data_IF_277084084938
#
_entry.id   IF_277084084938
#
_cell.length_a   1.000
_cell.length_b   1.000
_cell.length_c   1.000
_cell.angle_alpha   90.00
_cell.angle_beta   90.00
_cell.angle_gamma   90.00
#
_symmetry.space_group_name_H-M   'P 1'
#
loop_
_entity.id
_entity.type
_entity.pdbx_description
1 polymer ?
#
# COMPACT_ATOMS: atom_id res chain seq x y z
N UNK A 1 -5.38 -15.15 -8.99
CA UNK A 1 -4.17 -14.58 -9.29
C UNK A 1 -2.89 -14.13 -8.35
N UNK A 2 -1.73 -14.64 -8.20
CA UNK A 2 -0.76 -14.11 -6.97
C UNK A 2 0.45 -13.45 -7.50
N UNK A 3 0.51 -12.18 -7.29
CA UNK A 3 1.56 -11.08 -8.15
C UNK A 3 2.86 -11.40 -6.46
N UNK A 4 3.85 -10.90 -7.13
CA UNK A 4 5.29 -10.66 -6.18
C UNK A 4 5.09 -8.65 -6.14
N UNK A 5 5.21 -8.79 -4.46
CA UNK A 5 5.30 -7.11 -4.26
C UNK A 5 6.42 -6.92 -3.55
N UNK A 6 7.40 -6.07 -3.92
CA UNK A 6 8.94 -5.73 -3.60
C UNK A 6 8.83 -4.16 -3.77
N UNK A 7 10.02 -4.29 -2.45
CA UNK A 7 10.55 -2.98 -2.12
C UNK A 7 11.56 -2.55 -3.05
N UNK A 8 12.14 -1.60 -3.24
CA UNK A 8 13.38 -1.34 -4.30
C UNK A 8 14.44 -1.63 -4.34
N UNK A 9 15.05 -2.36 -3.13
CA UNK A 9 16.03 -3.35 -2.68
C UNK A 9 15.79 -4.63 -2.57
N UNK A 10 14.34 -5.40 -2.81
CA UNK A 10 14.10 -6.32 -2.60
C UNK A 10 14.54 -6.98 -1.67
N UNK A 11 14.89 -6.55 -0.43
CA UNK A 11 14.65 -7.19 0.70
C UNK A 11 13.43 -7.39 1.55
N UNK A 12 12.60 -6.73 1.31
CA UNK A 12 10.95 -6.72 1.99
C UNK A 12 9.97 -7.31 0.30
N UNK A 13 9.62 -8.55 0.41
CA UNK A 13 8.69 -9.13 -0.49
C UNK A 13 7.39 -9.91 0.23
N UNK A 14 6.37 -9.70 -0.59
CA UNK A 14 5.32 -10.38 -0.01
C UNK A 14 4.39 -10.96 -1.37
N UNK A 15 3.61 -11.59 -1.34
CA UNK A 15 2.74 -12.43 -2.35
C UNK A 15 1.27 -11.77 -2.07
N UNK A 16 0.99 -11.30 -3.44
CA UNK A 16 -0.54 -10.47 -3.19
C UNK A 16 -1.42 -11.31 -4.36
N UNK A 17 -2.41 -11.57 -3.73
CA UNK A 17 -3.56 -11.92 -4.59
C UNK A 17 -4.29 -11.21 -5.14
N UNK A 18 -4.36 -11.03 -6.54
CA UNK A 18 -5.04 -10.15 -7.21
C UNK A 18 -6.42 -10.53 -7.96
N UNK A 19 -7.88 -10.39 -8.77
CA UNK A 19 -8.33 -10.96 -9.43
C UNK A 19 -7.61 -10.91 -10.91
N UNK A 20 -8.16 -11.54 -11.61
CA UNK A 20 -7.70 -12.01 -13.00
C UNK A 20 -7.64 -10.87 -14.16
N UNK A 21 -8.84 -10.05 -13.59
CA UNK A 21 -8.73 -9.19 -14.53
C UNK A 21 -8.42 -7.98 -13.94
N UNK A 22 -7.58 -7.86 -12.58
CA UNK A 22 -6.48 -6.79 -12.53
C UNK A 22 -7.12 -5.88 -11.17
N UNK A 23 -6.54 -5.75 -10.79
CA UNK A 23 -7.20 -4.55 -9.05
C UNK A 23 -7.93 -3.65 -9.55
N UNK A 24 -9.40 -4.35 -9.37
CA UNK A 24 -10.27 -3.27 -9.71
C UNK A 24 -10.69 -2.13 -8.55
N UNK A 25 -9.81 -1.69 -7.51
CA UNK A 25 -9.86 -0.95 -6.16
C UNK A 25 -8.34 -0.15 -6.38
N UNK A 26 -8.53 1.04 -6.41
CA UNK A 26 -7.29 1.68 -6.55
C UNK A 26 -7.24 3.57 -6.73
N UNK A 27 -6.32 4.02 -5.83
CA UNK A 27 -6.22 5.29 -5.76
C UNK A 27 -5.62 6.00 -4.88
N UNK A 28 -5.30 7.75 -5.03
CA UNK A 28 -4.49 8.28 -4.22
C UNK A 28 -5.58 8.80 -3.42
N UNK A 29 -4.12 8.85 -2.54
CA UNK A 29 -4.95 9.79 -1.26
C UNK A 29 -4.12 11.31 -1.07
N UNK A 30 -4.91 12.00 -0.94
CA UNK A 30 -4.24 13.46 -0.68
C UNK A 30 -3.85 13.96 1.14
N UNK A 31 -3.68 12.87 1.61
CA UNK A 31 -3.63 13.39 3.19
C UNK A 31 -2.07 13.77 3.28
N UNK A 32 -2.04 14.69 4.21
CA UNK A 32 -0.43 14.76 4.26
C UNK A 32 0.63 13.38 3.72
N UNK A 33 0.23 12.75 4.47
CA UNK A 33 1.14 11.24 4.23
C UNK A 33 1.00 11.07 3.37
N UNK A 34 0.22 10.40 2.47
CA UNK A 34 -0.07 10.10 1.66
C UNK A 34 0.38 10.53 0.42
N UNK A 35 -0.09 12.11 0.25
CA UNK A 35 0.82 13.15 -0.63
C UNK A 35 2.11 13.04 -0.54
N UNK A 36 3.08 13.14 0.39
CA UNK A 36 4.44 13.07 0.12
C UNK A 36 4.76 11.82 -0.73
N UNK A 37 3.92 10.72 -0.29
CA UNK A 37 4.47 9.36 -1.07
C UNK A 37 4.15 9.33 -2.42
N UNK A 38 3.31 10.11 -2.99
CA UNK A 38 2.57 10.52 -3.92
C UNK A 38 2.58 9.09 -4.40
N UNK A 39 1.85 7.63 -4.06
CA UNK A 39 2.01 6.25 -4.40
C UNK A 39 0.36 6.27 -5.07
N UNK A 40 0.09 5.08 -5.68
CA UNK A 40 -1.12 4.45 -6.09
C UNK A 40 -1.37 3.33 -5.13
N UNK A 41 -2.66 3.44 -4.14
CA UNK A 41 -3.07 2.21 -3.12
C UNK A 41 -3.48 1.60 -3.93
N UNK A 42 -3.70 0.35 -4.14
CA UNK A 42 -4.43 -0.80 -4.79
C UNK A 42 -5.50 -1.21 -2.70
N UNK A 43 -6.00 -1.90 -2.96
CA UNK A 43 -6.90 -2.27 -2.26
C UNK A 43 -7.46 -3.90 -2.11
N UNK A 44 -7.01 -4.72 -1.21
CA UNK A 44 -7.02 -6.32 -1.24
C UNK A 44 -7.45 -6.41 -0.06
N UNK A 45 -8.28 -7.81 0.08
CA UNK A 45 -8.79 -8.39 1.45
C UNK A 45 -7.35 -8.89 2.23
N UNK A 46 -7.44 -8.64 3.77
CA UNK A 46 -6.82 -9.46 4.60
C UNK A 46 -6.03 -10.97 4.12
N UNK A 47 -6.61 -11.52 3.49
CA UNK A 47 -6.49 -12.79 3.23
C UNK A 47 -5.54 -13.30 1.78
N UNK A 48 -5.48 -11.70 1.62
CA UNK A 48 -5.12 -11.80 -0.01
C UNK A 48 -3.40 -11.42 0.12
N UNK A 49 -3.13 -11.37 1.19
CA UNK A 49 -1.77 -10.26 1.27
C UNK A 49 -0.80 -11.44 2.06
N UNK A 50 0.23 -11.99 2.00
CA UNK A 50 1.13 -12.81 2.85
C UNK A 50 2.69 -11.96 2.98
N UNK A 51 3.24 -11.73 3.79
CA UNK A 51 4.46 -11.36 3.67
C UNK A 51 5.80 -12.47 3.70
N UNK A 52 6.54 -12.60 2.50
CA UNK A 52 7.59 -13.71 2.66
C UNK A 52 8.53 -13.41 2.92
N UNK A 53 9.32 -12.20 3.14
CA UNK A 53 10.46 -11.92 3.70
C UNK A 53 10.72 -10.27 4.00
N UNK A 54 11.74 -10.28 5.11
CA UNK A 54 11.81 -8.71 5.52
C UNK A 54 10.83 -8.74 6.61
N UNK A 55 10.49 -9.09 7.18
CA UNK A 55 9.60 -8.93 8.39
C UNK A 55 10.24 -8.15 9.50
N UNK A 56 12.00 -8.44 9.45
CA UNK A 56 12.52 -7.77 10.83
C UNK A 56 13.23 -6.67 10.01
N UNK A 57 13.47 -6.34 9.16
CA UNK A 57 13.36 -4.70 8.68
C UNK A 57 12.44 -3.99 8.21
N UNK A 58 11.12 -4.59 7.58
CA UNK A 58 10.03 -3.21 7.97
C UNK A 58 9.63 -2.82 9.62
N UNK A 59 9.33 -0.99 9.07
CA UNK A 59 9.55 -0.44 9.83
C UNK A 59 7.87 -0.32 9.91
N UNK A 60 7.39 0.80 10.83
CA UNK A 60 6.22 1.01 11.37
C UNK A 60 6.10 2.46 11.75
N UNK A 61 5.31 3.25 11.00
CA UNK A 61 5.04 4.16 10.96
C UNK A 61 3.77 4.76 11.27
N UNK A 62 3.62 5.46 12.18
CA UNK A 62 2.34 5.66 12.63
C UNK A 62 1.94 7.06 13.13
N UNK A 63 0.47 8.19 13.14
CA UNK A 63 0.90 9.13 13.51
C UNK A 63 -0.67 10.06 13.97
N UNK A 64 -0.74 10.84 13.72
CA UNK A 64 -2.37 11.28 14.82
C UNK A 64 -3.06 9.95 15.48
N UNK A 65 -4.24 9.29 15.41
CA UNK A 65 -4.52 8.58 16.17
C UNK A 65 -4.05 7.02 16.17
N UNK A 66 -2.55 6.97 15.54
CA UNK A 66 -2.13 5.26 15.68
C UNK A 66 -2.68 4.25 15.56
N UNK A 67 -3.52 4.39 14.85
CA UNK A 67 -4.27 3.07 14.18
C UNK A 67 -4.28 2.87 13.01
N UNK A 68 -3.76 3.63 12.27
CA UNK A 68 -3.87 3.14 10.95
C UNK A 68 -2.15 2.79 11.07
N UNK A 69 -1.69 1.48 10.19
CA UNK A 69 -0.58 1.19 10.17
C UNK A 69 0.08 1.24 8.92
N UNK A 70 1.53 2.05 8.38
CA UNK A 70 2.07 2.41 7.47
C UNK A 70 3.67 1.46 7.45
N UNK A 71 3.87 0.62 5.69
CA UNK A 71 5.19 -0.09 6.86
C UNK A 71 6.10 0.26 5.12
N UNK A 72 7.22 0.55 5.85
CA UNK A 72 8.10 0.72 4.57
C UNK A 72 9.27 -0.44 4.98
N UNK A 73 10.26 -0.34 3.80
CA UNK A 73 11.39 -0.91 4.22
C UNK A 73 12.74 0.31 4.27
N UNK A 74 13.03 -0.40 5.45
CA UNK A 74 13.89 0.33 6.33
C UNK A 74 15.71 0.54 5.90
N UNK A 75 15.74 -0.06 4.82
CA UNK A 75 17.06 -0.38 3.69
C UNK A 75 16.58 0.50 2.77
N UNK A 76 15.86 0.80 1.86
CA UNK A 76 15.01 1.49 0.66
C UNK A 76 14.59 2.69 0.79
N UNK A 77 14.25 2.61 1.66
CA UNK A 77 12.92 3.34 2.42
C UNK A 77 11.55 3.56 1.55
N UNK A 78 11.03 2.51 0.49
CA UNK A 78 9.66 2.69 -0.34
C UNK A 78 8.93 1.59 0.89
N UNK A 79 7.71 3.22 0.72
CA UNK A 79 6.30 2.03 1.30
C UNK A 79 5.99 0.92 0.64
N UNK A 80 5.66 -0.27 1.07
CA UNK A 80 5.29 -1.35 0.50
C UNK A 80 3.44 -1.01 0.71
N UNK A 81 3.19 -1.25 1.83
CA UNK A 81 1.31 -1.65 2.15
C UNK A 81 1.32 -0.94 3.47
N UNK A 82 -0.18 -1.04 4.12
CA UNK A 82 -0.27 -0.23 5.31
C UNK A 82 -1.97 -0.76 5.39
N UNK A 83 -2.26 -0.53 6.52
CA UNK A 83 -3.45 -0.92 7.04
C UNK A 83 -4.45 0.34 7.45
N UNK A 84 -5.63 0.65 6.84
CA UNK A 84 -6.14 1.64 7.04
C UNK A 84 -7.06 1.06 8.65
N UNK A 85 -7.28 2.54 9.24
CA UNK A 85 -7.79 2.51 10.43
C UNK A 85 -9.92 2.12 10.51
N UNK A 86 -9.95 2.51 9.22
CA UNK A 86 -11.42 2.76 9.13
C UNK A 86 -12.09 1.02 8.87
N UNK A 87 -10.83 0.07 8.44
CA UNK A 87 -11.41 -1.14 8.09
C UNK A 87 -10.33 -2.51 8.52
N UNK A 88 -10.18 -3.06 9.39
CA UNK A 88 -9.02 -3.81 9.72
C UNK A 88 -8.88 -4.87 8.50
N UNK A 89 -9.47 -5.57 7.54
CA UNK A 89 -9.83 -6.60 6.89
C UNK A 89 -9.40 -6.10 5.64
N UNK A 90 -9.03 -5.09 5.60
CA UNK A 90 -8.38 -4.59 3.99
C UNK A 90 -6.56 -4.64 4.19
N UNK A 91 -5.96 -4.30 3.10
CA UNK A 91 -4.53 -4.32 2.85
C UNK A 91 -4.76 -2.70 2.15
N UNK A 92 -4.00 -1.79 2.19
CA UNK A 92 -3.26 -0.99 1.24
C UNK A 92 -1.97 -1.31 0.58
N UNK A 93 -2.18 -1.85 -0.78
CA UNK A 93 -0.54 -1.63 -1.36
C UNK A 93 -0.06 -1.20 -2.26
N UNK A 94 1.43 -0.45 -2.19
CA UNK A 94 2.02 -0.05 -3.00
C UNK A 94 1.66 -0.85 -4.44
N UNK A 95 0.95 -0.43 -5.53
CA UNK A 95 0.76 -1.00 -7.03
C UNK A 95 2.08 -0.93 -7.84
N UNK A 96 2.71 0.29 -7.01
CA UNK A 96 4.16 0.19 -8.38
C UNK A 96 5.33 -0.62 -7.87
N UNK A 97 5.01 -0.89 -6.41
CA UNK A 97 5.85 -2.40 -5.56
C UNK A 97 5.77 -3.73 -6.72
N UNK A 98 4.81 -3.78 -7.37
CA UNK A 98 4.51 -4.80 -8.59
C UNK A 98 4.91 -5.21 -9.65
N UNK A 99 6.17 -5.24 -10.03
CA UNK A 99 6.94 -5.07 -11.69
C UNK A 99 6.36 -5.26 -12.61
N UNK A 100 5.03 -5.79 -12.53
CA UNK A 100 4.15 -5.99 -14.19
C UNK A 100 3.07 -5.23 -13.77
N UNK A 101 3.05 -3.99 -13.18
CA UNK A 101 2.25 -2.96 -13.13
C UNK A 101 3.06 -1.63 -13.51
N UNK A 102 2.16 -1.29 -14.69
CA UNK A 102 3.14 0.48 -15.14
C UNK A 102 1.88 1.18 -14.81
N UNK A 103 2.27 1.89 -13.28
CA UNK A 103 1.64 2.69 -12.98
C UNK A 103 1.45 4.03 -13.53
N UNK A 104 2.47 4.27 -14.76
CA UNK A 104 2.16 5.49 -15.50
C UNK A 104 1.53 5.72 -16.42
N UNK A 105 0.88 3.85 -16.69
CA UNK A 105 0.13 3.77 -17.88
C UNK A 105 -1.15 3.83 -17.70
N UNK A 106 -1.79 4.17 -15.76
CA UNK A 106 -2.95 4.66 -15.24
C UNK A 106 -3.48 6.22 -15.51
N UNK A 107 -4.60 5.93 -16.38
CA UNK A 107 -5.03 7.61 -16.47
C UNK A 107 -6.53 7.36 -15.15
N UNK A 108 -7.28 8.46 -14.46
CA UNK A 108 -8.36 8.99 -14.02
C UNK A 108 -8.24 7.96 -12.83
N UNK A 109 -7.30 8.42 -12.39
CA UNK A 109 -6.69 7.62 -10.84
C UNK A 109 -7.86 8.44 -9.79
N UNK A 110 -8.89 7.22 -9.07
CA UNK A 110 -9.55 8.50 -8.59
C UNK A 110 -8.75 8.85 -7.02
N UNK A 111 -9.12 10.04 -6.34
CA UNK A 111 -8.42 10.87 -5.25
C UNK A 111 -9.40 10.44 -3.68
N UNK A 112 -8.82 9.98 -3.32
CA UNK A 112 -9.43 9.92 -1.52
C UNK A 112 -9.27 11.20 -0.53
N UNK A 113 -10.55 12.18 -0.62
CA UNK A 113 -10.19 13.32 0.28
C UNK A 113 -9.38 13.18 1.98
N UNK A 114 -8.30 12.49 2.20
CA UNK A 114 -7.68 12.63 3.43
C UNK A 114 -7.16 13.54 4.03
N UNK A 115 -7.19 14.46 3.40
CA UNK A 115 -6.91 16.16 3.76
C UNK A 115 -7.61 16.69 4.68
N UNK A 116 -9.16 16.19 5.13
CA UNK A 116 -9.68 16.44 6.06
C UNK A 116 -9.45 15.29 7.04
N UNK A 117 -8.53 14.90 7.27
CA UNK A 117 -8.52 13.41 8.24
C UNK A 117 -9.14 12.47 8.25
N UNK A 118 -9.27 11.62 6.87
CA UNK A 118 -9.64 11.13 6.76
C UNK A 118 -9.70 9.55 7.25
N UNK A 119 -10.55 8.75 7.95
CA UNK A 119 -10.69 7.52 8.54
C UNK A 119 -9.87 6.56 7.89
N UNK A 120 -9.82 6.52 6.83
CA UNK A 120 -9.17 5.28 6.15
C UNK A 120 -7.34 5.47 6.40
N UNK A 121 -6.92 6.45 6.46
CA UNK A 121 -4.98 6.40 6.25
C UNK A 121 -4.89 7.07 7.91
N UNK A 122 -5.60 7.47 8.91
CA UNK A 122 -5.15 7.69 10.08
C UNK A 122 -5.42 6.68 11.22
#
# INVERSE_FOLDING_TARGET
MIKKLKCHCGEVEAEVKIPETGIEKFMRCNCSLCKRKGYIIGVIGENDFKLIKGEKILKLYQYYTKVAKHYFCSICGIHTHNRPRINPKIYGINIACIDDIDTFALKDVPVNNGENLSLIHI
#
